data_IF_541028401455
#
_entry.id   IF_541028401455
#
_cell.length_a   1.000
_cell.length_b   1.000
_cell.length_c   1.000
_cell.angle_alpha   90.00
_cell.angle_beta   90.00
_cell.angle_gamma   90.00
#
_symmetry.space_group_name_H-M   'P 1'
#
loop_
_entity.id
_entity.type
_entity.pdbx_description
1 polymer ?
#
# COMPACT_ATOMS: atom_id res chain seq x y z
N UNK A 1 32.19 13.08 -16.02
CA UNK A 1 31.00 12.22 -15.29
C UNK A 1 30.80 12.15 -14.09
N UNK A 2 29.94 12.78 -13.44
CA UNK A 2 29.85 12.62 -11.76
C UNK A 2 28.61 11.40 -11.59
N UNK A 3 28.96 10.84 -10.52
CA UNK A 3 27.92 10.03 -10.10
C UNK A 3 27.36 10.95 -8.44
N UNK A 4 25.94 11.49 -9.01
CA UNK A 4 25.02 12.22 -7.95
C UNK A 4 24.90 10.72 -6.83
N UNK A 5 25.86 11.00 -5.99
CA UNK A 5 25.47 10.20 -5.20
C UNK A 5 24.04 10.63 -4.11
N UNK A 6 23.19 9.68 -4.72
CA UNK A 6 21.81 9.67 -3.82
C UNK A 6 21.98 9.56 -2.44
N UNK A 7 22.06 10.90 -1.60
CA UNK A 7 21.57 11.06 -0.22
C UNK A 7 20.30 10.17 0.57
N UNK A 8 20.79 9.03 0.74
CA UNK A 8 19.53 8.20 1.46
C UNK A 8 19.56 9.22 2.57
N UNK A 9 19.10 9.89 2.75
CA UNK A 9 18.33 10.51 4.07
C UNK A 9 17.25 9.64 5.08
N UNK A 10 18.02 8.80 5.96
CA UNK A 10 17.29 7.85 7.37
C UNK A 10 16.26 8.64 7.46
N UNK A 11 15.07 8.38 6.94
CA UNK A 11 13.79 8.90 8.21
C UNK A 11 14.12 7.79 9.31
N UNK A 12 13.71 8.73 10.35
CA UNK A 12 14.06 8.16 11.62
C UNK A 12 12.93 7.10 11.94
N UNK A 13 13.40 5.86 12.21
CA UNK A 13 12.59 5.08 12.49
C UNK A 13 11.07 5.78 13.57
N UNK A 14 10.39 5.73 13.43
CA UNK A 14 9.08 6.15 14.12
C UNK A 14 9.02 4.39 14.95
N UNK A 15 8.71 4.65 16.07
CA UNK A 15 8.42 2.97 16.63
C UNK A 15 7.28 2.70 16.24
N UNK A 16 7.44 1.33 15.91
CA UNK A 16 7.49 0.01 14.84
C UNK A 16 5.58 -0.08 14.63
N UNK A 17 5.67 1.30 13.31
CA UNK A 17 4.54 1.45 12.70
C UNK A 17 4.25 -0.12 11.64
N UNK A 18 2.88 -0.28 11.78
CA UNK A 18 2.52 -1.81 11.10
C UNK A 18 2.84 -1.42 9.61
N UNK A 19 2.81 -2.60 8.91
CA UNK A 19 2.81 -2.33 7.36
C UNK A 19 1.40 -1.47 6.89
N UNK A 20 0.71 -1.86 7.59
CA UNK A 20 -0.62 -1.04 7.26
C UNK A 20 -0.74 0.18 7.32
N UNK A 21 -0.52 0.77 8.67
CA UNK A 21 0.15 2.28 8.89
C UNK A 21 0.97 3.18 7.98
N UNK A 22 2.06 2.17 7.58
CA UNK A 22 3.15 2.54 6.39
C UNK A 22 2.78 2.62 5.05
N UNK A 23 1.43 1.95 5.01
CA UNK A 23 0.72 1.80 3.38
C UNK A 23 -0.16 3.08 3.62
N UNK A 24 -0.79 2.99 4.95
CA UNK A 24 -1.66 4.32 4.88
C UNK A 24 -1.40 5.90 4.75
N UNK A 25 0.30 5.88 5.06
CA UNK A 25 1.01 7.45 5.34
C UNK A 25 1.21 7.39 3.44
N UNK A 26 1.64 5.98 2.83
CA UNK A 26 1.84 6.16 1.36
C UNK A 26 0.58 6.73 0.84
N UNK A 27 -0.54 5.77 0.85
CA UNK A 27 -1.65 6.45 0.08
C UNK A 27 -1.78 8.23 0.32
N UNK A 28 -1.57 8.74 1.73
CA UNK A 28 -2.07 10.02 2.15
C UNK A 28 -1.05 11.18 1.22
N UNK A 29 0.46 10.20 1.10
CA UNK A 29 1.28 11.03 0.52
C UNK A 29 1.32 10.99 -1.69
N UNK A 30 0.76 9.73 -1.53
CA UNK A 30 0.95 9.19 -3.40
C UNK A 30 -0.68 8.77 -4.02
N UNK A 31 -1.67 9.52 -3.58
CA UNK A 31 -2.77 8.54 -3.76
C UNK A 31 -3.35 8.35 -5.09
N UNK A 32 -3.05 9.65 -6.17
CA UNK A 32 -3.00 9.32 -7.34
C UNK A 32 -1.73 8.92 -8.23
N UNK A 33 -0.59 8.31 -7.58
CA UNK A 33 0.58 7.60 -7.95
C UNK A 33 0.09 5.93 -8.40
N UNK A 34 0.79 5.77 -9.97
CA UNK A 34 0.77 4.03 -9.56
C UNK A 34 1.43 3.64 -8.50
N UNK A 35 1.06 2.76 -7.97
CA UNK A 35 1.56 1.42 -6.76
C UNK A 35 1.48 0.34 -7.68
N UNK A 36 1.07 0.02 -8.23
CA UNK A 36 1.92 -1.44 -9.39
C UNK A 36 0.51 -1.48 -10.46
N UNK A 37 1.00 -2.29 -11.43
CA UNK A 37 0.31 -3.04 -12.69
C UNK A 37 -0.17 -3.90 -12.13
N UNK A 38 -1.41 -4.24 -12.32
CA UNK A 38 -2.16 -5.47 -12.45
C UNK A 38 -2.63 -6.59 -13.73
N UNK A 39 -2.26 -7.82 -13.57
CA UNK A 39 -2.43 -7.78 -15.02
C UNK A 39 -4.03 -8.41 -15.08
N UNK A 40 -4.52 -8.44 -15.91
CA UNK A 40 -5.69 -8.99 -16.32
C UNK A 40 -5.86 -9.55 -17.51
N UNK A 41 -6.90 -10.14 -18.38
CA UNK A 41 -7.44 -10.96 -19.23
C UNK A 41 -6.74 -10.17 -20.53
N UNK A 42 -6.88 -9.02 -21.21
CA UNK A 42 -6.44 -8.21 -21.87
C UNK A 42 -5.49 -7.37 -21.52
N UNK A 43 -4.31 -7.63 -20.88
CA UNK A 43 -3.42 -7.21 -20.49
C UNK A 43 -2.95 -6.56 -19.28
N UNK A 44 -2.19 -5.47 -18.74
CA UNK A 44 -2.04 -4.67 -17.68
C UNK A 44 -2.89 -3.54 -17.21
N UNK A 45 -3.22 -3.05 -16.26
CA UNK A 45 -3.86 -1.96 -16.26
C UNK A 45 -2.77 -1.31 -14.79
N UNK A 46 -3.06 -0.28 -14.88
CA UNK A 46 -2.01 0.45 -13.71
C UNK A 46 -3.23 0.55 -12.59
N UNK A 47 -2.73 0.86 -11.35
CA UNK A 47 -3.32 1.00 -10.36
C UNK A 47 -2.56 1.88 -9.47
N UNK A 48 -3.32 2.95 -9.17
CA UNK A 48 -2.93 4.06 -8.40
C UNK A 48 -2.98 3.35 -6.69
N UNK A 49 -2.57 4.40 -5.94
CA UNK A 49 -2.17 4.09 -4.00
C UNK A 49 -3.67 4.10 -3.94
N UNK A 50 -4.80 5.41 -4.23
CA UNK A 50 -6.02 5.29 -4.13
C UNK A 50 -6.73 3.89 -3.89
N UNK A 51 -6.70 3.77 -5.16
CA UNK A 51 -7.51 2.55 -5.92
C UNK A 51 -7.30 1.44 -4.83
N UNK A 52 -6.14 1.35 -4.87
CA UNK A 52 -5.65 -0.28 -3.86
C UNK A 52 -6.24 0.13 -2.40
N UNK A 53 -6.11 1.03 -1.79
CA UNK A 53 -6.48 1.79 -0.94
C UNK A 53 -7.97 1.12 -0.44
N UNK A 54 -8.64 2.28 -1.51
CA UNK A 54 -10.37 1.17 -1.78
C UNK A 54 -11.02 0.03 -1.80
N UNK A 55 -9.61 -0.63 -2.58
CA UNK A 55 -10.10 -2.50 -2.39
C UNK A 55 -9.38 -3.23 -1.15
N UNK A 56 -8.43 -2.69 -0.24
CA UNK A 56 -8.15 -2.81 0.77
C UNK A 56 -8.97 -2.81 1.63
N UNK A 57 -9.79 -1.68 1.66
CA UNK A 57 -10.80 -1.63 2.79
C UNK A 57 -11.80 -2.41 2.51
N UNK A 58 -12.46 -2.28 1.18
CA UNK A 58 -13.73 -2.99 0.87
C UNK A 58 -13.03 -4.35 1.17
N UNK A 59 -11.95 -5.20 1.05
CA UNK A 59 -11.80 -6.47 1.56
C UNK A 59 -12.30 -6.67 2.95
N UNK A 60 -10.96 -5.64 3.38
CA UNK A 60 -11.30 -5.69 5.65
C UNK A 60 -12.85 -5.99 5.84
N UNK A 61 -13.52 -4.73 5.57
CA UNK A 61 -14.90 -4.75 5.90
C UNK A 61 -15.79 -6.19 5.50
N UNK A 62 -15.85 -6.89 4.55
CA UNK A 62 -16.14 -8.35 4.11
C UNK A 62 -15.56 -8.98 5.28
N UNK A 63 -14.00 -8.98 5.66
CA UNK A 63 -13.74 -10.37 6.72
C UNK A 63 -14.39 -10.19 7.88
N UNK A 64 -14.03 -8.59 8.18
CA UNK A 64 -14.86 -8.75 9.26
C UNK A 64 -16.27 -8.67 9.40
N UNK A 65 -17.15 -8.61 8.26
CA UNK A 65 -18.63 -9.24 8.29
C UNK A 65 -18.97 -10.26 8.38
N UNK A 66 -17.39 -11.51 7.78
CA UNK A 66 -17.65 -12.91 8.18
C UNK A 66 -17.39 -13.35 9.54
N UNK A 67 -17.07 -12.44 10.66
CA UNK A 67 -16.79 -12.73 11.83
C UNK A 67 -14.95 -13.01 11.93
N UNK A 68 -14.31 -12.99 10.87
CA UNK A 68 -13.01 -12.95 11.56
C UNK A 68 -12.15 -12.19 12.34
N UNK A 69 -11.28 -12.62 12.99
CA UNK A 69 -10.97 -11.61 14.20
C UNK A 69 -9.16 -11.66 13.59
N UNK A 70 -8.91 -10.81 14.64
CA UNK A 70 -7.24 -10.68 14.97
C UNK A 70 -6.72 -12.04 15.44
N UNK A 71 -6.21 -12.46 14.26
CA UNK A 71 -5.02 -13.96 14.79
C UNK A 71 -5.67 -15.29 13.85
N UNK A 72 -6.71 -14.63 13.66
CA UNK A 72 -7.34 -15.67 12.35
C UNK A 72 -6.52 -15.58 11.32
N UNK A 73 -6.78 -16.88 10.49
CA UNK A 73 -5.82 -17.50 8.88
C UNK A 73 -6.62 -16.72 8.25
N UNK A 74 -6.39 -16.00 7.01
CA UNK A 74 -7.12 -15.99 5.52
C UNK A 74 -6.24 -16.21 4.38
#
# INVERSE_FOLDING_TARGET
>A
MTAAVFERKLVAEAPHATFNERFGQAVERFAGRVAFRLKTPTGYREVTYREVDRQGSAVAAGLIELGIRRGDRV
#
